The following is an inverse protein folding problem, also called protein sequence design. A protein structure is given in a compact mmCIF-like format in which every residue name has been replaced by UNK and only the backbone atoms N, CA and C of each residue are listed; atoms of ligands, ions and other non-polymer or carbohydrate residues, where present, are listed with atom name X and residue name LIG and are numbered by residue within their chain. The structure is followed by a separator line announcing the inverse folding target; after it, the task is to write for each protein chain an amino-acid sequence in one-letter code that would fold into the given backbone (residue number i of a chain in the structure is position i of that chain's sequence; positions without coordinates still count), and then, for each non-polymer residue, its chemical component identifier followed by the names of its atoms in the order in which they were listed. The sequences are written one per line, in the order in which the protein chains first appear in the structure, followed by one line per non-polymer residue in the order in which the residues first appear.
data_IF_825403004499
#
_entry.id   IF_825403004499
#
_cell.length_a   1.000
_cell.length_b   1.000
_cell.length_c   1.000
_cell.angle_alpha   90.00
_cell.angle_beta   90.00
_cell.angle_gamma   90.00
#
_symmetry.space_group_name_H-M   'P 1'
#
loop_
_entity.id
_entity.type
_entity.pdbx_description
1 polymer ?
#
# COMPACT_ATOMS: atom_id res chain seq x y z
N UNK A 1 19.03 -34.91 59.80
CA UNK A 1 18.07 -34.59 60.73
C UNK A 1 18.53 -32.59 61.11
N UNK A 2 18.21 -31.89 60.35
CA UNK A 2 17.61 -30.52 60.48
C UNK A 2 17.42 -29.83 59.55
N UNK A 3 15.58 -29.74 60.01
CA UNK A 3 14.89 -29.04 59.07
C UNK A 3 15.34 -27.84 59.16
N UNK A 4 16.00 -26.91 58.51
CA UNK A 4 15.57 -25.35 58.28
C UNK A 4 13.82 -24.84 57.04
N UNK A 5 12.92 -24.85 57.19
CA UNK A 5 11.74 -24.51 56.41
C UNK A 5 11.27 -23.12 56.55
N UNK A 6 11.61 -22.70 55.35
CA UNK A 6 11.21 -21.35 54.78
C UNK A 6 11.43 -20.68 53.69
N UNK A 7 11.21 -21.26 52.79
CA UNK A 7 9.78 -21.07 52.41
C UNK A 7 10.23 -19.75 50.82
N UNK A 8 9.22 -19.59 49.90
CA UNK A 8 9.19 -19.01 48.79
C UNK A 8 10.36 -19.83 47.35
N UNK A 9 10.01 -20.78 46.75
CA UNK A 9 10.57 -21.61 45.51
C UNK A 9 9.61 -20.56 44.59
N UNK A 10 9.72 -19.88 44.25
CA UNK A 10 9.14 -18.32 43.22
C UNK A 10 10.21 -19.32 42.22
N UNK A 11 9.18 -19.51 41.16
CA UNK A 11 9.47 -20.04 39.96
C UNK A 11 10.38 -19.21 38.96
N UNK A 12 11.67 -19.27 38.69
CA UNK A 12 12.75 -18.07 37.89
C UNK A 12 12.69 -18.73 36.55
N UNK A 13 11.37 -18.02 36.19
CA UNK A 13 11.34 -18.20 34.54
C UNK A 13 12.43 -17.16 34.11
N UNK A 14 13.56 -17.86 33.56
CA UNK A 14 14.79 -17.21 32.72
C UNK A 14 13.68 -17.12 31.28
N UNK A 15 13.82 -16.04 30.92
CA UNK A 15 13.36 -15.25 29.34
C UNK A 15 14.54 -15.10 29.29
N UNK A 16 14.68 -15.88 27.46
CA UNK A 16 15.94 -15.47 27.04
C UNK A 16 15.28 -14.81 25.90
N UNK A 17 15.69 -13.49 25.84
CA UNK A 17 15.59 -12.56 24.22
C UNK A 17 16.20 -12.97 23.24
N UNK A 18 15.51 -13.59 22.91
CA UNK A 18 16.48 -13.39 21.16
C UNK A 18 15.97 -11.67 20.18
N UNK A 19 17.28 -11.63 20.00
CA UNK A 19 17.47 -9.93 19.31
C UNK A 19 17.20 -10.45 17.67
N UNK A 20 16.19 -11.24 17.46
CA UNK A 20 15.93 -11.07 15.94
C UNK A 20 15.55 -9.64 15.50
N UNK A 21 15.46 -9.74 14.14
CA UNK A 21 14.87 -8.31 13.76
C UNK A 21 14.28 -7.34 14.24
N UNK A 22 15.12 -5.88 14.28
CA UNK A 22 14.55 -4.68 14.37
C UNK A 22 12.82 -4.44 14.43
N UNK A 23 12.44 -4.94 15.14
CA UNK A 23 10.83 -5.59 15.11
C UNK A 23 10.21 -4.56 15.94
N UNK A 24 10.17 -3.21 15.52
CA UNK A 24 9.53 -1.51 16.09
C UNK A 24 7.83 -2.28 16.84
N UNK A 25 8.01 -2.05 18.35
CA UNK A 25 6.70 -2.17 18.58
C UNK A 25 5.80 -1.42 19.34
N UNK A 26 4.29 -1.15 19.05
CA UNK A 26 3.42 -0.54 19.25
C UNK A 26 2.36 -1.15 19.64
N UNK A 27 1.66 -0.48 21.40
CA UNK A 27 0.73 -1.26 21.63
C UNK A 27 -0.47 -0.33 22.01
N UNK A 28 -1.56 -0.98 21.42
CA UNK A 28 -3.03 0.23 21.52
C UNK A 28 -4.23 -0.39 22.03
N UNK A 29 -4.54 0.42 23.29
CA UNK A 29 -5.91 0.10 23.93
C UNK A 29 -7.13 -0.28 22.86
N UNK A 30 -7.94 -1.09 23.52
CA UNK A 30 -9.52 -0.96 23.26
C UNK A 30 -9.94 0.21 21.96
N UNK A 31 -9.59 1.70 22.88
CA UNK A 31 -10.73 2.77 22.81
C UNK A 31 -9.56 3.56 21.12
N UNK A 32 -8.50 2.64 20.91
CA UNK A 32 -7.23 2.94 19.85
C UNK A 32 -6.13 4.18 20.36
N UNK A 33 -6.32 4.05 21.58
CA UNK A 33 -5.07 4.70 21.74
C UNK A 33 -3.97 4.25 22.48
N UNK A 34 -2.49 4.89 21.84
CA UNK A 34 -1.01 3.90 22.52
C UNK A 34 -0.98 4.24 23.70
N UNK A 35 -0.49 3.07 23.89
CA UNK A 35 -0.34 2.61 25.56
C UNK A 35 1.46 2.82 25.04
N UNK A 36 1.70 2.43 24.21
CA UNK A 36 3.42 1.86 24.63
C UNK A 36 3.86 1.73 22.66
N UNK A 37 5.14 2.75 22.51
CA UNK A 37 5.79 2.65 21.24
C UNK A 37 7.03 3.08 21.56
N UNK A 38 7.49 1.90 20.69
CA UNK A 38 9.48 1.67 20.47
C UNK A 38 10.17 3.48 20.58
N UNK A 39 11.06 3.38 20.77
CA UNK A 39 11.63 4.99 20.90
C UNK A 39 11.70 5.08 19.08
N UNK A 40 12.50 4.44 18.24
CA UNK A 40 13.04 3.81 17.40
C UNK A 40 11.74 4.26 16.18
N UNK A 41 10.44 3.63 16.40
CA UNK A 41 9.27 3.85 15.59
C UNK A 41 8.66 5.53 15.93
N UNK A 42 8.51 6.27 16.99
CA UNK A 42 8.67 7.28 17.23
C UNK A 42 9.44 8.16 16.62
N UNK A 43 10.85 8.31 17.07
CA UNK A 43 11.41 8.75 16.38
C UNK A 43 11.27 9.02 14.51
N UNK A 44 11.13 7.17 14.22
CA UNK A 44 10.76 7.72 12.23
C UNK A 44 9.33 8.51 11.85
N UNK A 45 8.42 8.46 12.98
CA UNK A 45 7.26 8.87 12.95
C UNK A 45 7.33 10.46 12.90
N UNK A 46 8.00 11.16 14.01
CA UNK A 46 8.95 12.56 14.03
C UNK A 46 9.34 13.34 12.84
N UNK A 47 10.07 12.64 11.86
CA UNK A 47 10.89 13.82 11.09
C UNK A 47 12.49 14.33 12.27
N UNK A 48 13.54 12.93 12.59
CA UNK A 48 14.30 13.84 12.81
C UNK A 48 15.20 14.69 11.85
N UNK A 49 14.74 15.20 10.79
CA UNK A 49 15.55 16.29 9.98
C UNK A 49 15.22 17.34 9.94
N UNK A 50 14.03 18.30 10.25
CA UNK A 50 13.81 19.19 10.35
C UNK A 50 14.10 20.26 10.91
N UNK A 51 15.03 20.36 11.24
CA UNK A 51 16.18 21.40 12.13
C UNK A 51 17.07 21.78 10.37
N UNK A 52 15.98 22.76 9.34
CA UNK A 52 16.52 23.21 8.64
C UNK A 52 16.02 24.01 7.76
N UNK A 53 15.50 25.26 7.73
CA UNK A 53 15.23 26.10 7.13
C UNK A 53 13.19 26.18 6.57
N UNK A 54 12.91 27.61 6.76
CA UNK A 54 11.79 27.80 6.57
C UNK A 54 11.20 27.01 5.35
N UNK A 55 10.23 26.70 4.77
CA UNK A 55 9.04 27.16 3.87
C UNK A 55 8.06 26.87 4.18
N UNK A 56 7.55 28.17 4.53
CA UNK A 56 5.81 28.20 4.65
C UNK A 56 5.01 27.88 3.71
N UNK A 57 4.03 27.19 3.44
CA UNK A 57 3.00 26.85 2.59
C UNK A 57 2.14 26.00 2.95
N UNK A 58 0.88 25.90 3.51
CA UNK A 58 -0.27 26.58 2.61
C UNK A 58 -1.12 26.43 4.14
N UNK A 59 -1.48 26.68 5.61
CA UNK A 59 -2.50 25.88 6.73
C UNK A 59 -3.20 27.53 6.49
N UNK A 60 -4.79 27.45 5.72
CA UNK A 60 -5.64 28.38 5.89
C UNK A 60 -6.94 27.68 7.07
N UNK A 61 -6.05 28.56 8.21
CA UNK A 61 -7.04 28.88 9.54
C UNK A 61 -7.97 29.90 9.03
N UNK A 62 -9.34 29.69 9.27
CA UNK A 62 -10.34 30.95 9.21
C UNK A 62 -10.47 31.18 10.62
N UNK A 63 -10.69 32.53 10.90
CA UNK A 63 -11.17 32.84 12.15
C UNK A 63 -9.84 34.46 12.42
N UNK A 64 -11.08 35.53 12.45
CA UNK A 64 -10.89 36.92 12.63
C UNK A 64 -10.31 37.56 14.16
N UNK A 65 -9.75 38.69 14.06
CA UNK A 65 -9.29 38.99 15.40
C UNK A 65 -8.57 40.20 14.81
N UNK A 66 -8.74 41.46 15.08
CA UNK A 66 -7.98 42.88 14.76
C UNK A 66 -6.82 42.77 15.73
N UNK A 67 -6.11 43.68 15.47
CA UNK A 67 -5.00 44.04 16.30
C UNK A 67 -3.71 44.90 15.62
N UNK A 68 -3.68 46.27 16.09
CA UNK A 68 -2.48 47.36 15.38
C UNK A 68 -1.14 46.46 15.81
N UNK A 69 -0.42 47.39 14.47
CA UNK A 69 0.63 46.75 14.60
C UNK A 69 1.31 48.04 14.52
N UNK A 70 1.97 49.01 16.12
CA UNK A 70 3.48 49.56 16.61
C UNK A 70 4.98 49.19 16.69
N UNK A 71 5.33 50.25 15.89
CA UNK A 71 7.02 50.20 15.45
C UNK A 71 7.42 50.16 16.87
N UNK A 72 8.98 49.52 16.62
CA UNK A 72 10.37 50.17 17.51
C UNK A 72 10.79 49.28 18.16
N UNK A 73 11.85 48.93 18.00
CA UNK A 73 13.25 48.35 18.57
C UNK A 73 13.82 47.69 20.12
N UNK A 74 14.54 47.31 19.38
CA UNK A 74 15.89 46.98 20.29
C UNK A 74 15.81 45.89 21.70
N UNK A 75 17.38 44.94 21.30
CA UNK A 75 17.77 44.55 22.59
C UNK A 75 18.50 43.37 22.50
N UNK A 76 19.90 43.26 22.00
CA UNK A 76 21.22 42.60 22.61
C UNK A 76 20.89 41.82 23.30
N UNK A 77 21.93 40.84 23.26
CA UNK A 77 22.82 40.20 24.55
C UNK A 77 22.34 38.71 24.53
N UNK A 78 23.93 38.45 25.08
CA UNK A 78 24.20 36.72 25.24
C UNK A 78 24.00 35.81 24.99
N UNK A 79 25.54 34.93 24.41
CA UNK A 79 25.63 33.49 24.36
C UNK A 79 26.00 33.05 25.65
N UNK A 80 25.29 31.77 25.54
CA UNK A 80 25.97 30.67 26.49
C UNK A 80 25.32 29.18 26.05
N UNK A 81 26.51 28.81 25.96
CA UNK A 81 27.19 28.12 26.50
C UNK A 81 27.27 26.28 26.46
N UNK A 82 27.79 26.06 25.49
CA UNK A 82 27.35 24.94 25.14
C UNK A 82 28.33 23.87 26.31
N UNK A 83 27.05 22.68 26.48
CA UNK A 83 28.05 21.84 27.60
C UNK A 83 27.67 20.48 27.15
N UNK A 84 28.41 20.02 26.25
CA UNK A 84 28.13 18.77 25.87
C UNK A 84 28.11 17.73 27.48
N UNK A 85 27.48 17.40 27.84
CA UNK A 85 27.63 16.44 29.43
C UNK A 85 26.70 15.04 28.66
N UNK A 86 27.83 14.30 27.95
CA UNK A 86 27.35 13.04 27.80
C UNK A 86 27.44 12.09 29.24
N UNK A 87 25.99 11.61 29.76
CA UNK A 87 25.74 10.49 31.06
C UNK A 87 25.28 9.53 30.60
N UNK A 88 26.22 8.77 30.55
CA UNK A 88 25.18 7.56 30.83
C UNK A 88 24.48 7.41 31.95
N UNK A 89 23.65 7.09 31.61
CA UNK A 89 22.49 6.97 32.92
C UNK A 89 21.10 6.13 31.93
N UNK A 90 20.86 4.77 32.45
CA UNK A 90 19.18 4.39 32.37
C UNK A 90 17.89 5.82 31.99
N UNK A 91 17.77 5.33 30.99
CA UNK A 91 16.52 6.67 31.04
C UNK A 91 15.27 6.06 31.17
N UNK A 92 14.81 5.82 32.49
CA UNK A 92 13.90 5.67 33.04
C UNK A 92 12.68 6.73 32.04
N UNK A 93 11.78 5.96 31.23
CA UNK A 93 11.21 6.11 30.58
C UNK A 93 10.20 7.26 30.24
N UNK A 94 10.14 8.57 29.88
CA UNK A 94 9.37 9.08 28.95
C UNK A 94 8.46 8.25 28.26
N UNK A 95 7.24 7.97 28.31
CA UNK A 95 6.74 7.28 27.81
C UNK A 95 6.47 8.13 26.57
N UNK A 96 7.09 7.64 25.72
CA UNK A 96 6.82 7.71 23.90
C UNK A 96 5.81 7.61 23.08
N UNK A 97 4.15 7.34 23.79
CA UNK A 97 3.04 7.66 23.81
C UNK A 97 2.68 9.07 23.72
N UNK A 98 3.44 9.66 24.79
CA UNK A 98 2.57 11.53 24.83
C UNK A 98 3.12 12.12 22.74
N UNK A 99 4.42 10.96 22.41
CA UNK A 99 4.54 11.95 21.69
C UNK A 99 4.05 11.44 19.97
N UNK A 100 2.79 10.85 20.05
CA UNK A 100 2.46 9.73 19.12
C UNK A 100 1.13 10.05 18.88
N UNK A 101 0.52 11.32 19.92
CA UNK A 101 -0.75 11.79 20.08
C UNK A 101 -1.93 11.92 19.35
N UNK A 102 -0.92 12.12 18.09
CA UNK A 102 -1.58 12.58 16.66
C UNK A 102 -1.91 10.70 15.65
N UNK A 103 -1.86 10.00 16.32
CA UNK A 103 -1.71 8.90 15.50
C UNK A 103 -2.65 7.89 16.46
N UNK A 104 -3.86 7.08 15.69
CA UNK A 104 -4.68 6.21 16.59
C UNK A 104 -4.48 4.98 15.78
N UNK A 105 -5.01 3.95 15.99
CA UNK A 105 -5.19 2.51 15.66
C UNK A 105 -5.06 2.76 14.11
N UNK A 106 -6.32 3.23 13.56
CA UNK A 106 -6.64 3.08 12.54
C UNK A 106 -5.52 3.64 11.27
N UNK A 107 -4.24 4.43 11.54
CA UNK A 107 -3.44 4.64 10.88
C UNK A 107 -2.42 3.64 10.47
N UNK A 108 -2.54 2.65 11.35
CA UNK A 108 -1.41 1.57 11.44
C UNK A 108 -2.44 0.37 10.49
N UNK A 109 -3.09 0.24 10.43
CA UNK A 109 -4.06 -0.66 9.89
C UNK A 109 -4.15 -0.96 8.17
N UNK A 110 -4.13 -1.57 7.43
CA UNK A 110 -4.70 -2.02 6.04
C UNK A 110 -5.92 -1.24 5.43
N UNK A 111 -6.23 -0.99 4.20
CA UNK A 111 -7.64 -0.79 4.13
C UNK A 111 -8.41 -1.86 3.36
N UNK A 112 -9.48 -2.55 3.91
CA UNK A 112 -10.48 -1.01 4.22
C UNK A 112 -10.36 -0.72 5.74
N UNK A 113 -9.47 -1.57 6.93
CA UNK A 113 -10.12 -1.58 7.89
C UNK A 113 -9.27 -0.58 8.97
N UNK A 114 -8.64 0.48 8.18
CA UNK A 114 -8.04 1.99 8.35
C UNK A 114 -9.63 2.87 8.40
N UNK A 115 -10.67 2.15 8.06
CA UNK A 115 -11.83 3.35 7.78
C UNK A 115 -12.87 2.68 8.56
N UNK A 116 -12.67 1.42 9.14
CA UNK A 116 -13.97 0.99 10.19
C UNK A 116 -13.89 1.22 11.07
N UNK A 117 -14.54 1.81 12.35
CA UNK A 117 -15.35 2.27 13.08
C UNK A 117 -14.59 0.92 13.85
N UNK A 118 -14.24 1.63 14.76
CA UNK A 118 -13.35 0.80 16.34
C UNK A 118 -13.83 -0.35 16.75
N UNK A 119 -15.55 -0.13 17.37
CA UNK A 119 -16.51 -0.74 17.92
C UNK A 119 -16.53 -2.40 16.41
N UNK A 120 -16.92 -1.91 14.81
CA UNK A 120 -16.71 -3.24 14.36
C UNK A 120 -15.24 -3.64 13.95
N UNK A 121 -14.30 -3.21 14.62
CA UNK A 121 -13.18 -3.52 14.68
C UNK A 121 -12.68 -4.90 15.75
N UNK A 122 -13.91 -4.84 16.91
CA UNK A 122 -13.92 -5.67 17.90
C UNK A 122 -14.56 -6.68 17.34
N UNK A 123 -15.99 -6.95 16.63
CA UNK A 123 -16.65 -8.09 16.22
C UNK A 123 -16.13 -8.65 15.24
N UNK A 124 -15.48 -7.98 14.66
CA UNK A 124 -14.90 -8.26 13.06
C UNK A 124 -13.82 -9.43 13.09
N UNK A 125 -13.05 -8.97 14.68
CA UNK A 125 -11.36 -9.21 15.29
C UNK A 125 -12.00 -10.85 16.04
N UNK A 126 -12.77 -10.61 16.87
CA UNK A 126 -12.86 -11.96 17.58
C UNK A 126 -14.03 -12.77 16.62
N UNK A 127 -15.07 -12.65 15.63
CA UNK A 127 -15.59 -13.16 15.12
C UNK A 127 -15.93 -13.66 13.65
N UNK A 128 -14.82 -12.95 12.90
CA UNK A 128 -14.42 -13.67 11.33
C UNK A 128 -13.23 -13.91 11.37
N UNK A 129 -13.73 -15.38 10.25
CA UNK A 129 -12.05 -15.97 9.96
C UNK A 129 -11.03 -14.72 9.13
N UNK A 130 -10.17 -15.10 9.63
CA UNK A 130 -8.82 -14.33 8.81
C UNK A 130 -9.11 -14.26 7.09
N UNK A 131 -9.31 -13.10 6.62
CA UNK A 131 -9.31 -12.99 5.04
C UNK A 131 -8.33 -13.87 3.93
N UNK A 132 -8.94 -14.46 3.39
CA UNK A 132 -7.83 -15.17 2.05
C UNK A 132 -7.17 -14.13 1.72
N UNK A 133 -6.91 -12.59 1.99
CA UNK A 133 -6.74 -11.54 1.25
C UNK A 133 -4.99 -11.39 1.99
N UNK A 134 -4.10 -11.50 0.86
CA UNK A 134 -2.46 -11.60 1.10
C UNK A 134 -2.24 -10.12 2.25
N UNK A 135 -3.13 -9.10 2.07
CA UNK A 135 -2.89 -7.92 2.67
C UNK A 135 -3.60 -7.77 4.16
N UNK A 136 -4.36 -8.98 4.73
CA UNK A 136 -4.75 -8.45 6.05
C UNK A 136 -3.45 -8.73 6.93
N UNK A 137 -3.72 -7.65 8.14
CA UNK A 137 -2.59 -7.19 9.01
C UNK A 137 -3.14 -8.10 10.07
N UNK A 138 -3.71 -9.14 9.89
CA UNK A 138 -4.36 -10.09 10.93
C UNK A 138 -3.71 -11.60 11.05
N UNK A 139 -2.67 -11.96 9.96
CA UNK A 139 -1.79 -12.63 10.07
C UNK A 139 -0.24 -12.02 11.03
N UNK A 140 -0.79 -13.24 12.27
CA UNK A 140 0.34 -12.84 13.24
C UNK A 140 2.30 -13.64 12.44
N UNK A 141 2.14 -13.99 11.09
CA UNK A 141 3.73 -14.28 10.69
C UNK A 141 3.57 -13.03 10.49
N UNK A 142 5.24 -12.43 10.45
CA UNK A 142 6.00 -11.77 10.11
C UNK A 142 6.64 -12.30 8.63
N UNK A 143 7.02 -11.14 7.63
CA UNK A 143 6.52 -9.81 7.64
C UNK A 143 5.06 -9.51 7.29
N UNK A 144 4.43 -8.66 7.38
CA UNK A 144 3.06 -8.43 7.43
C UNK A 144 3.03 -7.76 6.16
N UNK A 145 1.75 -7.19 5.67
CA UNK A 145 2.00 -6.74 4.48
C UNK A 145 2.37 -5.18 4.57
N UNK A 146 3.50 -4.46 2.86
CA UNK A 146 4.19 -3.24 3.78
C UNK A 146 2.79 -2.17 3.65
N UNK A 147 2.62 -0.76 4.38
CA UNK A 147 1.57 0.13 4.65
C UNK A 147 2.47 1.27 4.47
N UNK A 148 2.08 2.17 3.53
CA UNK A 148 2.52 3.26 3.57
C UNK A 148 1.79 4.49 4.80
N UNK A 149 2.67 4.71 5.66
CA UNK A 149 2.41 5.75 6.88
C UNK A 149 3.14 7.13 6.22
N UNK A 150 2.18 7.60 7.15
CA UNK A 150 3.07 8.98 7.02
C UNK A 150 3.50 9.91 8.58
N UNK A 151 4.27 10.78 8.11
CA UNK A 151 5.63 11.29 9.26
C UNK A 151 4.15 12.54 9.84
N UNK A 152 4.66 13.03 10.60
CA UNK A 152 3.87 14.35 11.50
C UNK A 152 3.95 15.28 10.47
N UNK A 153 4.96 15.73 9.46
CA UNK A 153 5.44 16.47 8.54
C UNK A 153 4.36 16.04 7.34
N UNK A 154 3.87 14.71 6.97
CA UNK A 154 3.28 14.34 6.06
C UNK A 154 3.90 13.49 4.66
N UNK A 155 5.13 13.08 5.34
CA UNK A 155 6.35 12.08 4.61
C UNK A 155 6.05 10.77 4.73
N UNK A 156 5.72 10.39 3.51
CA UNK A 156 5.48 9.21 3.62
C UNK A 156 6.42 8.20 3.76
N UNK A 157 6.35 7.17 4.67
CA UNK A 157 7.24 5.71 5.14
C UNK A 157 6.10 4.34 5.05
N UNK A 158 7.32 3.72 4.46
CA UNK A 158 6.83 2.33 4.26
C UNK A 158 6.93 1.36 5.45
N UNK A 159 6.27 0.31 5.86
CA UNK A 159 6.68 -0.39 7.33
C UNK A 159 6.28 -1.56 6.51
N UNK A 160 6.33 -2.43 7.12
CA UNK A 160 5.85 -3.89 7.08
C UNK A 160 4.88 -3.79 8.44
N UNK A 161 3.69 -4.22 8.78
CA UNK A 161 2.99 -3.81 9.34
C UNK A 161 1.72 -5.58 9.99
N UNK A 162 2.16 -6.08 11.17
CA UNK A 162 1.45 -7.28 11.66
C UNK A 162 0.45 -6.78 12.90
N UNK A 163 -0.31 -7.02 13.08
CA UNK A 163 -1.24 -6.70 14.10
C UNK A 163 -1.73 -8.21 14.46
N UNK A 164 -1.65 -7.80 15.63
CA UNK A 164 -1.81 -9.02 16.61
C UNK A 164 -3.12 -8.95 17.92
N UNK A 165 -4.14 -8.93 18.16
CA UNK A 165 -5.07 -8.69 18.81
C UNK A 165 -4.68 -9.79 20.53
N UNK A 166 -4.48 -8.94 21.09
CA UNK A 166 -4.87 -10.13 22.45
C UNK A 166 -5.81 -9.91 23.66
N UNK A 167 -6.33 -10.40 24.23
CA UNK A 167 -7.55 -10.02 25.23
C UNK A 167 -6.86 -10.50 26.68
N UNK A 168 -6.82 -8.88 27.49
CA UNK A 168 -5.79 -9.27 28.87
C UNK A 168 -7.19 -8.67 29.91
N UNK A 169 -7.00 -9.42 30.76
CA UNK A 169 -8.21 -9.29 31.53
C UNK A 169 -9.36 -8.57 31.38
N UNK A 170 -9.93 -9.11 30.18
CA UNK A 170 -11.63 -8.58 29.13
C UNK A 170 -11.31 -7.09 28.58
N UNK A 171 -10.11 -6.85 28.77
CA UNK A 171 -9.78 -5.54 27.51
C UNK A 171 -9.05 -6.09 26.61
N UNK A 172 -9.05 -5.96 25.06
CA UNK A 172 -8.48 -5.65 24.01
C UNK A 172 -7.19 -5.17 23.81
N UNK A 173 -6.08 -5.56 23.65
CA UNK A 173 -5.00 -4.84 23.22
C UNK A 173 -4.56 -4.89 22.09
N UNK A 174 -4.17 -4.19 21.10
CA UNK A 174 -3.57 -4.17 19.81
C UNK A 174 -1.69 -4.03 20.25
N UNK A 175 -1.29 -5.34 19.78
CA UNK A 175 -0.36 -5.62 19.85
C UNK A 175 0.19 -5.21 18.09
N UNK A 176 1.12 -4.04 17.55
CA UNK A 176 1.20 -4.19 16.63
C UNK A 176 2.80 -4.05 16.40
N UNK A 177 3.63 -4.87 15.27
CA UNK A 177 4.77 -4.84 14.69
C UNK A 177 4.98 -4.56 13.66
N UNK A 178 6.02 -4.12 13.76
CA UNK A 178 6.28 -2.90 12.75
C UNK A 178 7.76 -3.07 12.10
N UNK A 179 8.17 -3.38 11.05
CA UNK A 179 9.89 -3.17 10.68
C UNK A 179 9.93 -2.75 9.02
N UNK A 180 10.96 -1.64 9.38
CA UNK A 180 11.38 -0.60 7.54
C UNK A 180 10.68 -1.33 6.67
N UNK A 181 10.05 -1.06 5.70
CA UNK A 181 10.46 -1.46 4.08
C UNK A 181 10.29 -0.15 3.23
N UNK A 182 9.93 -0.65 1.90
CA UNK A 182 10.29 0.47 1.08
C UNK A 182 8.98 0.43 0.04
N UNK A 183 9.32 1.41 -0.76
CA UNK A 183 7.95 1.62 -2.08
C UNK A 183 8.27 0.28 -2.77
N UNK A 184 9.12 -0.06 -3.23
CA UNK A 184 9.17 -1.14 -3.98
C UNK A 184 9.02 -2.40 -3.32
N UNK A 185 9.37 -2.37 -2.04
CA UNK A 185 9.11 -4.15 -1.76
C UNK A 185 7.55 -4.07 -1.63
N UNK A 186 6.43 -2.47 -1.28
CA UNK A 186 5.03 -2.61 -1.60
C UNK A 186 4.69 -2.91 -2.79
N UNK A 187 5.48 -2.67 -3.72
CA UNK A 187 4.96 -2.51 -5.09
C UNK A 187 5.37 -3.81 -5.65
N UNK A 188 5.81 -4.43 -5.45
CA UNK A 188 6.69 -6.44 -5.90
C UNK A 188 5.17 -7.02 -4.71
N UNK A 189 5.18 -6.84 -3.33
CA UNK A 189 4.32 -7.15 -2.94
C UNK A 189 2.46 -7.34 -3.53
N UNK A 190 2.00 -6.40 -4.90
CA UNK A 190 1.09 -5.87 -5.10
C UNK A 190 0.57 -5.81 -6.96
N UNK A 191 2.13 -6.27 -7.57
CA UNK A 191 2.17 -6.20 -8.56
C UNK A 191 3.52 -6.93 -8.82
N UNK A 192 3.35 -7.54 -10.17
CA UNK A 192 4.22 -8.15 -11.30
C UNK A 192 4.49 -7.16 -12.06
N UNK A 193 5.67 -6.84 -12.77
CA UNK A 193 6.47 -6.12 -13.36
C UNK A 193 7.51 -7.18 -14.32
N UNK A 194 6.68 -7.20 -15.77
CA UNK A 194 7.51 -7.85 -16.75
C UNK A 194 7.97 -7.13 -17.48
N UNK A 195 9.53 -7.29 -18.39
CA UNK A 195 10.27 -6.66 -19.10
C UNK A 195 10.01 -7.23 -20.47
N UNK A 196 9.73 -6.95 -21.70
CA UNK A 196 8.97 -7.07 -22.47
C UNK A 196 10.53 -6.71 -23.87
N UNK A 197 10.45 -7.59 -24.86
CA UNK A 197 10.93 -7.27 -26.16
C UNK A 197 10.57 -6.79 -27.22
N UNK A 198 11.15 -5.83 -28.37
CA UNK A 198 9.64 -5.18 -29.54
C UNK A 198 9.08 -6.16 -30.02
N UNK A 199 9.79 -7.35 -30.04
CA UNK A 199 8.41 -8.65 -30.61
C UNK A 199 7.22 -8.73 -29.57
N UNK A 200 7.15 -8.24 -28.31
CA UNK A 200 6.49 -8.89 -27.32
C UNK A 200 6.60 -10.46 -26.95
N UNK A 201 8.05 -10.81 -26.67
CA UNK A 201 8.62 -11.69 -25.87
C UNK A 201 9.33 -11.30 -24.33
N UNK A 202 8.60 -11.63 -23.75
CA UNK A 202 8.83 -11.62 -22.57
C UNK A 202 10.32 -12.27 -22.14
N UNK A 203 11.25 -11.20 -21.79
CA UNK A 203 12.87 -11.01 -21.40
C UNK A 203 13.29 -11.37 -20.26
N UNK A 204 12.58 -10.86 -18.90
CA UNK A 204 13.05 -10.54 -17.58
C UNK A 204 11.40 -10.58 -16.47
N UNK A 205 11.51 -11.29 -15.56
CA UNK A 205 10.40 -10.72 -14.35
C UNK A 205 11.57 -9.46 -13.46
N UNK A 206 11.09 -8.24 -13.60
CA UNK A 206 11.80 -7.17 -12.94
C UNK A 206 11.22 -6.74 -11.55
N UNK A 207 10.10 -7.06 -11.30
CA UNK A 207 9.45 -6.74 -10.11
C UNK A 207 7.97 -7.58 -9.65
N UNK A 208 8.00 -8.27 -8.55
CA UNK A 208 6.95 -8.88 -7.73
C UNK A 208 7.34 -10.30 -7.95
N UNK A 209 6.25 -11.50 -7.57
CA UNK A 209 6.94 -12.89 -7.78
C UNK A 209 5.70 -13.45 -8.43
N UNK A 210 5.72 -14.04 -9.45
CA UNK A 210 4.72 -14.54 -10.62
C UNK A 210 3.62 -15.84 -9.60
N UNK A 211 4.69 -16.40 -9.06
CA UNK A 211 3.93 -17.46 -8.62
C UNK A 211 2.66 -16.73 -7.05
N UNK A 212 3.33 -16.64 -6.35
CA UNK A 212 2.55 -15.79 -5.37
C UNK A 212 1.11 -14.90 -6.07
N UNK A 213 1.31 -14.23 -6.76
CA UNK A 213 0.65 -13.32 -7.39
C UNK A 213 -0.11 -14.01 -8.38
N UNK A 214 0.16 -14.78 -8.84
CA UNK A 214 -1.09 -15.69 -10.31
C UNK A 214 -0.29 -16.99 -10.85
N UNK A 215 -0.04 -17.41 -9.54
CA UNK A 215 0.41 -18.92 -9.79
C UNK A 215 1.60 -19.70 -10.79
N UNK A 216 1.76 -18.64 -11.56
CA UNK A 216 2.67 -18.80 -12.60
C UNK A 216 4.37 -18.99 -12.38
N UNK A 217 4.80 -20.02 -12.75
CA UNK A 217 6.64 -20.12 -12.31
C UNK A 217 7.07 -19.40 -13.31
N UNK A 218 8.36 -18.80 -12.34
CA UNK A 218 9.04 -17.35 -13.17
C UNK A 218 9.67 -18.47 -14.57
N UNK A 219 10.30 -19.55 -14.14
CA UNK A 219 10.65 -20.78 -15.38
C UNK A 219 10.12 -20.38 -16.81
N UNK A 220 8.71 -20.59 -16.20
CA UNK A 220 7.89 -20.76 -17.51
C UNK A 220 7.45 -19.33 -18.32
N UNK A 221 7.25 -18.67 -17.64
CA UNK A 221 6.80 -16.91 -17.85
C UNK A 221 8.23 -16.32 -18.83
N UNK A 222 9.33 -16.28 -18.60
CA UNK A 222 10.75 -15.79 -19.42
C UNK A 222 10.29 -16.46 -20.66
N UNK A 223 11.08 -15.64 -21.48
CA UNK A 223 11.65 -16.80 -23.25
C UNK A 223 9.87 -17.03 -24.17
N UNK A 224 8.92 -16.60 -23.43
CA UNK A 224 7.16 -17.11 -23.49
C UNK A 224 6.95 -15.13 -24.40
N UNK A 225 5.73 -15.35 -25.25
CA UNK A 225 5.05 -14.48 -26.17
C UNK A 225 4.31 -14.14 -24.99
N UNK A 226 4.48 -12.72 -24.63
CA UNK A 226 3.33 -11.97 -23.85
C UNK A 226 1.92 -12.75 -24.04
N UNK A 227 1.48 -12.39 -24.91
CA UNK A 227 0.01 -12.71 -25.87
C UNK A 227 -0.31 -14.07 -25.38
N UNK A 228 0.50 -15.05 -24.85
CA UNK A 228 0.03 -16.62 -24.26
C UNK A 228 0.22 -16.80 -22.91
N UNK A 229 0.67 -15.54 -22.24
CA UNK A 229 0.25 -15.03 -21.14
C UNK A 229 -0.94 -14.72 -20.10
N UNK A 230 -1.88 -13.92 -21.70
CA UNK A 230 -2.90 -13.27 -21.48
C UNK A 230 -4.26 -13.66 -22.01
N UNK A 231 -5.30 -13.71 -21.49
CA UNK A 231 -6.65 -13.97 -22.03
C UNK A 231 -6.94 -12.66 -22.46
N UNK A 232 -6.66 -12.66 -24.22
CA UNK A 232 -7.37 -11.41 -24.75
C UNK A 232 -8.93 -11.68 -25.21
N UNK A 233 -9.53 -12.44 -24.83
CA UNK A 233 -10.88 -12.45 -25.65
C UNK A 233 -11.76 -11.12 -24.77
N UNK A 234 -11.60 -10.95 -23.61
CA UNK A 234 -11.84 -9.99 -22.39
C UNK A 234 -11.47 -8.44 -23.43
N UNK A 235 -10.86 -8.29 -24.07
CA UNK A 235 -10.37 -6.74 -24.95
C UNK A 235 -11.40 -7.14 -26.79
N UNK A 236 -12.09 -8.02 -26.36
CA UNK A 236 -12.29 -7.82 -28.07
C UNK A 236 -14.30 -7.68 -27.96
N UNK A 237 -14.51 -6.75 -26.72
CA UNK A 237 -15.62 -6.87 -26.64
C UNK A 237 -16.60 -5.53 -27.99
N UNK A 238 -15.90 -5.29 -28.33
CA UNK A 238 -16.76 -4.32 -29.41
C UNK A 238 -16.09 -4.38 -31.11
N UNK A 239 -15.85 -6.05 -30.90
CA UNK A 239 -15.90 -6.47 -32.55
C UNK A 239 -15.27 -6.08 -33.83
N UNK A 240 -14.05 -5.51 -33.33
CA UNK A 240 -12.83 -5.17 -34.16
C UNK A 240 -11.81 -5.70 -33.98
N UNK A 241 -11.49 -5.73 -32.74
CA UNK A 241 -9.87 -6.20 -32.55
C UNK A 241 -9.67 -7.85 -33.53
N UNK A 242 -7.95 -7.84 -33.79
CA UNK A 242 -7.46 -9.06 -34.25
C UNK A 242 -7.42 -10.10 -33.66
N UNK A 243 -8.08 -11.03 -34.00
CA UNK A 243 -8.20 -12.84 -32.95
C UNK A 243 -6.74 -12.80 -32.87
N UNK A 244 -5.60 -12.40 -33.40
CA UNK A 244 -4.39 -12.58 -33.29
C UNK A 244 -3.78 -11.82 -32.01
N UNK A 245 -3.18 -12.72 -31.35
CA UNK A 245 -2.82 -11.92 -29.77
C UNK A 245 -1.45 -11.04 -30.33
N UNK A 246 -0.65 -11.24 -31.11
CA UNK A 246 0.26 -10.74 -31.92
C UNK A 246 -0.39 -9.08 -32.10
N UNK A 247 -1.20 -9.33 -32.97
CA UNK A 247 -1.58 -7.93 -33.62
C UNK A 247 -2.07 -7.35 -32.10
N UNK A 248 -2.96 -7.61 -31.48
CA UNK A 248 -3.35 -7.32 -30.08
C UNK A 248 -2.29 -6.58 -28.88
N UNK A 249 -1.49 -7.11 -29.23
CA UNK A 249 0.01 -6.26 -28.28
C UNK A 249 0.33 -5.38 -29.36
N UNK A 250 0.69 -5.35 -30.42
CA UNK A 250 1.31 -3.90 -31.27
C UNK A 250 0.15 -2.92 -31.19
N UNK A 251 -1.07 -3.18 -30.72
CA UNK A 251 -2.55 -2.22 -30.99
C UNK A 251 -2.07 -1.95 -29.91
N UNK A 252 -1.86 -2.44 -28.46
CA UNK A 252 -1.67 -1.82 -27.11
C UNK A 252 -0.09 -0.97 -26.96
N UNK A 253 0.86 -1.54 -27.66
CA UNK A 253 2.07 -0.96 -27.83
C UNK A 253 1.67 0.78 -28.27
N UNK A 254 0.96 0.97 -29.48
CA UNK A 254 0.38 1.86 -30.25
C UNK A 254 -0.19 2.95 -29.59
N UNK A 255 -1.41 2.47 -28.95
CA UNK A 255 -2.31 3.10 -27.64
C UNK A 255 -1.69 3.69 -26.55
N UNK A 256 -0.65 3.22 -26.23
CA UNK A 256 0.26 3.45 -25.24
C UNK A 256 0.80 4.57 -25.59
N UNK A 257 1.88 4.39 -27.03
CA UNK A 257 2.39 5.42 -27.65
C UNK A 257 1.97 6.57 -27.48
N UNK A 258 0.27 6.50 -28.51
CA UNK A 258 -0.22 7.60 -28.39
C UNK A 258 -0.89 8.82 -26.98
N UNK A 259 -1.60 7.33 -26.34
CA UNK A 259 -2.05 8.25 -25.28
C UNK A 259 -1.44 7.07 -23.97
N UNK A 260 -0.43 7.69 -23.53
CA UNK A 260 0.34 6.72 -22.05
C UNK A 260 -0.47 7.08 -20.65
N UNK A 261 -0.25 6.05 -20.23
CA UNK A 261 -0.60 5.35 -19.00
C UNK A 261 -2.04 5.30 -18.55
N UNK A 262 -2.80 4.50 -19.33
CA UNK A 262 -3.82 3.59 -19.60
C UNK A 262 -3.56 2.68 -19.13
N UNK A 263 -4.76 2.04 -18.46
CA UNK A 263 -4.75 0.39 -17.83
C UNK A 263 -6.39 -0.44 -18.44
N UNK A 264 -5.64 -1.67 -18.40
CA UNK A 264 -6.75 -2.77 -19.39
C UNK A 264 -7.14 -3.93 -18.47
N UNK A 265 -8.33 -4.00 -18.25
CA UNK A 265 -8.90 -5.39 -17.43
C UNK A 265 -8.24 -6.82 -18.32
N UNK A 266 -7.70 -7.91 -18.21
CA UNK A 266 -7.15 -8.84 -18.26
C UNK A 266 -6.93 -9.97 -17.80
N UNK A 267 -7.37 -11.63 -18.28
CA UNK A 267 -7.51 -12.64 -17.74
C UNK A 267 -5.85 -12.97 -18.24
N UNK A 268 -5.16 -13.16 -16.47
CA UNK A 268 -3.74 -14.13 -17.14
C UNK A 268 -3.71 -15.35 -16.88
N UNK A 269 -3.39 -16.25 -17.38
CA UNK A 269 -3.64 -17.32 -18.08
C UNK A 269 -2.74 -18.31 -17.49
N UNK A 270 -3.08 -18.93 -16.39
CA UNK A 270 -1.89 -20.33 -15.64
C UNK A 270 -0.97 -21.21 -16.83
N UNK A 271 0.46 -21.18 -16.11
CA UNK A 271 0.99 -22.58 -17.25
C UNK A 271 0.46 -23.45 -17.12
N UNK A 272 -0.26 -24.08 -18.72
CA UNK A 272 -1.12 -25.46 -19.10
C UNK A 272 -0.33 -26.60 -18.00
N UNK A 273 -0.59 -27.31 -17.03
CA UNK A 273 -0.08 -28.12 -16.42
C UNK A 273 -0.41 -29.70 -17.04
N UNK A 274 -1.33 -29.26 -17.97
CA UNK A 274 -1.89 -30.51 -19.24
C UNK A 274 -1.41 -30.84 -20.35
N UNK A 275 -0.41 -31.77 -20.54
CA UNK A 275 0.43 -31.85 -21.83
C UNK A 275 -0.71 -32.01 -22.93
N UNK A 276 -0.54 -32.13 -24.31
CA UNK A 276 -1.06 -31.73 -25.60
C UNK A 276 -2.17 -33.12 -25.63
N UNK A 277 -2.10 -34.19 -25.05
CA UNK A 277 -2.71 -35.29 -24.89
C UNK A 277 -4.06 -35.15 -23.74
N UNK A 278 -3.83 -34.41 -22.72
CA UNK A 278 -5.29 -34.33 -21.93
C UNK A 278 -6.56 -33.50 -21.52
N UNK A 279 -7.67 -34.66 -22.25
CA UNK A 279 -8.97 -34.26 -21.78
C UNK A 279 -9.62 -34.01 -23.18
N UNK A 280 -10.57 -33.75 -23.13
CA UNK A 280 -12.04 -33.28 -24.20
C UNK A 280 -11.61 -31.91 -24.23
N UNK A 281 -12.59 -31.06 -24.95
CA UNK A 281 -11.94 -29.75 -25.74
C UNK A 281 -12.72 -28.72 -24.55
N UNK A 282 -13.88 -29.31 -23.89
CA UNK A 282 -14.63 -28.04 -23.15
C UNK A 282 -14.30 -28.07 -21.92
N UNK A 283 -14.03 -29.73 -21.28
CA UNK A 283 -13.14 -29.81 -20.10
C UNK A 283 -11.44 -29.24 -19.75
N UNK A 284 -11.02 -29.02 -20.96
CA UNK A 284 -9.87 -28.07 -20.80
C UNK A 284 -10.51 -26.69 -20.83
N UNK A 285 -11.47 -25.85 -21.57
CA UNK A 285 -11.75 -24.90 -21.60
C UNK A 285 -12.48 -24.15 -20.31
N UNK A 286 -13.09 -25.24 -19.74
CA UNK A 286 -13.34 -25.02 -18.69
C UNK A 286 -12.63 -25.33 -17.21
N UNK A 287 -11.48 -25.72 -16.83
CA UNK A 287 -10.07 -25.72 -16.33
C UNK A 287 -9.62 -24.79 -16.77
N UNK A 288 -9.41 -23.96 -17.50
CA UNK A 288 -8.90 -22.99 -17.99
C UNK A 288 -9.14 -21.54 -17.83
N UNK A 289 -10.85 -21.99 -17.52
CA UNK A 289 -11.81 -20.04 -16.96
C UNK A 289 -11.98 -20.57 -15.47
N UNK A 290 -11.52 -21.72 -15.00
CA UNK A 290 -11.54 -22.01 -13.28
C UNK A 290 -10.39 -21.50 -12.80
N UNK A 291 -9.11 -21.35 -13.42
CA UNK A 291 -7.52 -20.99 -12.93
C UNK A 291 -7.04 -19.75 -13.87
N UNK A 292 -7.90 -19.27 -14.66
CA UNK A 292 -7.24 -17.46 -14.37
C UNK A 292 -7.87 -16.86 -13.87
N UNK A 293 -6.58 -15.95 -13.68
CA UNK A 293 -6.22 -15.11 -12.74
C UNK A 293 -6.57 -13.58 -12.99
N UNK A 294 -7.37 -12.73 -12.62
CA UNK A 294 -7.97 -11.48 -13.32
C UNK A 294 -6.78 -10.30 -12.57
N UNK A 295 -6.58 -9.86 -13.68
CA UNK A 295 -5.54 -8.96 -13.10
C UNK A 295 -6.20 -7.38 -14.18
N UNK A 296 -5.59 -6.44 -14.03
CA UNK A 296 -5.56 -4.85 -14.46
C UNK A 296 -4.10 -5.39 -15.17
N UNK A 297 -4.15 -4.92 -16.97
CA UNK A 297 -2.43 -4.41 -17.25
C UNK A 297 -2.33 -3.18 -17.23
N UNK A 298 -1.04 -2.17 -17.27
CA UNK A 298 -0.50 -1.33 -17.58
C UNK A 298 0.48 -1.22 -18.36
N UNK A 299 0.63 -0.63 -19.12
CA UNK A 299 1.98 -0.48 -19.96
C UNK A 299 2.60 0.38 -19.90
N UNK A 300 3.92 0.45 -19.81
CA UNK A 300 5.13 1.72 -20.15
C UNK A 300 6.08 1.71 -21.16
N UNK A 301 5.98 2.18 -22.28
CA UNK A 301 6.96 2.02 -23.50
C UNK A 301 7.78 3.01 -23.80
N UNK A 302 9.06 2.78 -22.96
CA UNK A 302 10.47 4.06 -23.84
C UNK A 302 10.85 3.97 -24.78
N UNK A 303 10.85 5.41 -25.50
CA UNK A 303 10.97 5.68 -26.91
C UNK A 303 12.34 5.56 -27.00
N UNK A 304 13.24 4.66 -28.07
CA UNK A 304 14.98 5.74 -27.95
C UNK A 304 14.83 6.91 -28.68
N UNK A 305 15.59 8.53 -28.45
CA UNK A 305 14.95 9.56 -28.79
C UNK A 305 16.86 9.22 -29.61
N UNK A 306 16.72 9.18 -30.49
CA UNK A 306 17.36 9.50 -31.69
C UNK A 306 17.27 10.17 -32.91
N UNK A 307 18.35 10.56 -34.18
CA UNK A 307 17.75 11.17 -35.18
C UNK A 307 17.32 9.72 -36.36
N UNK A 308 17.24 8.82 -36.17
CA UNK A 308 16.39 7.98 -36.68
C UNK A 308 14.74 8.10 -36.50
N UNK A 309 13.82 7.60 -37.01
CA UNK A 309 12.13 6.98 -36.59
C UNK A 309 11.91 7.16 -35.22
N UNK A 310 11.56 7.33 -34.36
CA UNK A 310 10.91 6.82 -32.96
C UNK A 310 10.49 5.33 -33.20
N UNK A 311 11.18 4.80 -32.67
CA UNK A 311 11.38 3.14 -32.31
C UNK A 311 11.13 3.18 -30.67
N UNK A 312 10.59 1.84 -30.13
CA UNK A 312 10.57 1.28 -28.65
C UNK A 312 11.54 1.02 -28.69
N UNK A 313 12.18 1.47 -27.30
CA UNK A 313 13.66 0.89 -26.96
C UNK A 313 13.28 -0.55 -26.10
N UNK A 314 12.58 0.18 -25.23
CA UNK A 314 12.40 -1.03 -24.07
C UNK A 314 10.41 -0.86 -23.51
N UNK A 315 10.43 -2.29 -23.64
CA UNK A 315 8.90 -2.42 -23.25
C UNK A 315 8.50 -2.78 -21.63
N UNK A 316 7.92 -2.07 -20.92
CA UNK A 316 7.91 -2.53 -19.90
C UNK A 316 6.19 -2.84 -19.45
N UNK A 317 5.84 -4.01 -18.41
CA UNK A 317 4.24 -4.22 -18.24
C UNK A 317 4.52 -4.71 -16.93
N UNK A 318 2.93 -4.34 -16.75
CA UNK A 318 2.46 -4.18 -14.99
C UNK A 318 0.90 -5.38 -15.36
N UNK A 319 1.52 -6.29 -13.87
CA UNK A 319 0.38 -6.73 -13.87
C UNK A 319 -0.39 -6.77 -12.56
N UNK A 320 -1.36 -6.48 -12.27
CA UNK A 320 -1.86 -5.65 -10.97
C UNK A 320 -3.26 -7.05 -10.87
N UNK A 321 -2.81 -7.96 -9.86
CA UNK A 321 -4.17 -8.97 -9.61
C UNK A 321 -5.32 -7.99 -9.27
N UNK A 322 -6.87 -8.11 -9.61
CA UNK A 322 -7.92 -7.14 -9.12
C UNK A 322 -8.23 -6.87 -8.08
N UNK A 323 -7.86 -8.17 -7.02
CA UNK A 323 -7.88 -8.37 -5.34
C UNK A 323 -6.75 -7.07 -4.69
N UNK A 324 -5.36 -6.82 -5.68
CA UNK A 324 -4.73 -5.51 -5.06
C UNK A 324 -4.93 -4.60 -5.46
N UNK A 325 -6.03 -4.30 -6.12
CA UNK A 325 -6.03 -3.01 -6.61
C UNK A 325 -6.75 -2.08 -5.66
N UNK A 326 -6.67 -1.33 -5.16
CA UNK A 326 -7.64 -0.06 -4.42
C UNK A 326 -7.21 1.04 -5.14
N UNK A 327 -7.74 1.95 -4.83
CA UNK A 327 -7.54 3.46 -4.97
C UNK A 327 -8.06 4.34 -3.67
N UNK A 328 -7.82 5.45 -3.08
CA UNK A 328 -8.36 6.39 -2.00
C UNK A 328 -8.35 7.93 -2.99
N UNK A 329 -9.13 8.26 -3.23
CA UNK A 329 -9.81 9.36 -3.82
C UNK A 329 -10.37 11.16 -2.80
N UNK A 330 -9.94 11.87 -2.56
CA UNK A 330 -10.36 12.89 -2.27
C UNK A 330 -11.61 14.05 -2.72
N UNK A 331 -12.73 13.93 -2.73
CA UNK A 331 -14.09 14.69 -3.67
C UNK A 331 -14.26 15.51 -2.64
N UNK A 332 -14.89 16.80 -3.41
CA UNK A 332 -15.37 17.92 -2.78
C UNK A 332 -17.11 17.52 -2.77
N UNK A 333 -17.93 18.89 -1.68
CA UNK A 333 -18.99 18.28 -1.60
C UNK A 333 -19.88 18.32 -2.69
N UNK A 334 -19.72 18.67 -4.01
CA UNK A 334 -20.29 18.28 -5.31
C UNK A 334 -19.63 17.10 -6.05
N UNK A 335 -18.93 16.03 -5.62
CA UNK A 335 -18.66 15.15 -5.97
C UNK A 335 -17.47 14.89 -6.94
N UNK A 336 -16.41 16.40 -7.01
CA UNK A 336 -15.54 16.39 -7.93
C UNK A 336 -14.06 16.08 -7.30
N UNK A 337 -13.32 15.11 -8.13
CA UNK A 337 -12.02 14.44 -7.32
C UNK A 337 -11.05 15.50 -7.24
N UNK A 338 -10.66 16.28 -5.83
CA UNK A 338 -9.88 17.00 -5.69
C UNK A 338 -8.10 16.83 -5.52
N UNK A 339 -8.18 15.78 -5.25
CA UNK A 339 -6.68 14.51 -5.27
C UNK A 339 -7.05 13.05 -4.99
N UNK A 340 -5.55 12.70 -5.82
CA UNK A 340 -5.71 11.02 -5.66
C UNK A 340 -4.62 10.90 -4.22
N UNK A 341 -4.82 10.13 -3.12
CA UNK A 341 -4.33 9.47 -2.11
C UNK A 341 -3.62 8.08 -2.82
N UNK A 342 -2.25 7.85 -1.86
CA UNK A 342 -1.50 6.97 -1.79
C UNK A 342 -1.36 6.42 -3.30
N UNK A 343 -1.28 7.35 -4.38
CA UNK A 343 -1.26 6.97 -5.44
C UNK A 343 0.04 5.94 -6.30
N UNK A 344 1.00 6.00 -5.45
CA UNK A 344 2.13 5.44 -5.50
C UNK A 344 2.09 3.75 -5.27
N UNK A 345 1.55 3.36 -4.33
CA UNK A 345 0.72 2.37 -3.88
C UNK A 345 -0.04 1.48 -4.07
N UNK A 346 -1.36 2.31 -4.45
CA UNK A 346 -2.96 2.51 -5.12
C UNK A 346 -3.08 3.24 -5.89
N UNK A 347 -2.76 2.60 -6.67
CA UNK A 347 -3.01 3.89 -8.59
C UNK A 347 -4.56 3.75 -8.41
N UNK A 348 -5.15 4.90 -8.06
CA UNK A 348 -6.60 4.95 -8.34
C UNK A 348 -6.95 4.83 -9.64
N UNK A 349 -6.07 5.38 -10.58
CA UNK A 349 -6.41 5.46 -12.01
C UNK A 349 -6.50 3.38 -12.91
N UNK A 350 -5.94 2.82 -11.99
CA UNK A 350 -5.87 1.61 -12.19
C UNK A 350 -7.44 0.98 -12.33
N UNK A 351 -8.27 1.43 -11.07
CA UNK A 351 -9.92 0.95 -11.27
C UNK A 351 -10.79 1.75 -12.36
N UNK A 352 -10.25 2.65 -12.89
CA UNK A 352 -11.38 3.33 -14.30
C UNK A 352 -10.31 3.01 -15.58
N UNK A 353 -9.28 2.62 -15.53
CA UNK A 353 -8.69 2.56 -16.73
C UNK A 353 -8.10 3.36 -17.54
N UNK A 354 -7.98 4.51 -16.52
CA UNK A 354 -7.25 5.68 -17.17
C UNK A 354 -5.89 6.31 -16.38
N UNK A 355 -5.08 7.12 -16.37
CA UNK A 355 -4.18 7.80 -15.75
C UNK A 355 -4.35 8.29 -14.98
N UNK A 356 -3.43 8.50 -13.95
CA UNK A 356 -3.82 8.76 -11.88
C UNK A 356 -3.84 9.83 -12.20
N UNK A 357 -2.90 10.72 -13.35
CA UNK A 357 -3.35 12.14 -12.84
C UNK A 357 -4.57 13.23 -14.11
N UNK A 358 -5.23 12.29 -14.81
CA UNK A 358 -6.78 12.74 -15.48
C UNK A 358 -8.00 12.64 -14.91
N UNK A 359 -7.43 11.96 -13.26
CA UNK A 359 -8.85 12.12 -12.20
C UNK A 359 -9.02 12.85 -11.61
N UNK A 360 -7.70 14.07 -11.75
CA UNK A 360 -7.75 15.24 -10.41
C UNK A 360 -8.84 15.59 -11.60
N UNK A 361 -10.24 16.50 -10.90
CA UNK A 361 -11.18 17.49 -11.70
C UNK A 361 -12.30 16.50 -12.16
N UNK A 362 -12.29 15.35 -12.24
CA UNK A 362 -13.11 14.15 -12.81
C UNK A 362 -14.83 14.55 -11.88
N UNK A 363 -15.60 14.20 -11.94
CA UNK A 363 -17.09 13.76 -11.52
C UNK A 363 -17.05 12.98 -10.97
N UNK A 364 -17.61 12.42 -9.48
CA UNK A 364 -17.19 10.56 -9.14
C UNK A 364 -18.40 10.17 -10.10
N UNK A 365 -19.38 10.69 -10.45
CA UNK A 365 -20.71 10.01 -11.03
C UNK A 365 -20.65 9.49 -12.96
N UNK A 366 -19.43 10.04 -13.15
CA UNK A 366 -18.78 9.61 -14.29
C UNK A 366 -18.14 8.61 -14.26
N UNK A 367 -17.55 8.52 -12.89
CA UNK A 367 -16.49 7.40 -12.96
C UNK A 367 -16.82 5.89 -12.00
N UNK A 368 -18.49 5.71 -11.88
CA UNK A 368 -18.95 4.92 -11.08
C UNK A 368 -20.37 5.16 -10.99
N UNK A 369 -20.96 4.10 -11.30
CA UNK A 369 -22.95 3.81 -11.48
C UNK A 369 -23.00 4.18 -10.01
N UNK A 370 -23.19 5.16 -9.81
CA UNK A 370 -23.92 5.21 -8.01
C UNK A 370 -25.00 4.91 -8.00
N UNK A 371 -25.56 4.40 -6.78
CA UNK A 371 -26.75 3.76 -6.52
C UNK A 371 -27.69 4.81 -6.24
N UNK A 372 -28.64 4.86 -7.23
CA UNK A 372 -30.19 5.67 -7.12
C UNK A 372 -30.45 6.30 -6.00
N UNK A 373 -30.29 7.86 -5.76
CA UNK A 373 -30.28 8.16 -4.02
C UNK A 373 -29.04 8.83 -3.78
N UNK A 374 -27.64 8.69 -3.81
CA UNK A 374 -26.95 9.01 -3.76
C UNK A 374 -25.71 9.28 -4.60
N UNK A 375 -26.36 10.35 -5.13
CA UNK A 375 -25.93 10.95 -6.47
C UNK A 375 -24.86 12.15 -5.95
N UNK A 376 -25.37 12.60 -4.61
CA UNK A 376 -24.26 13.97 -4.05
C UNK A 376 -23.53 13.20 -2.46
N UNK A 377 -22.24 13.30 -2.07
CA UNK A 377 -21.99 13.45 -1.35
C UNK A 377 -22.17 14.64 -0.47
N UNK A 378 -22.99 13.99 0.95
CA UNK A 378 -24.02 14.55 1.92
C UNK A 378 -23.13 15.76 3.03
N UNK A 379 -22.56 16.60 2.25
CA UNK A 379 -21.68 17.70 2.93
C UNK A 379 -20.57 17.38 3.79
N UNK A 380 -19.32 18.49 3.69
CA UNK A 380 -18.13 17.80 4.08
C UNK A 380 -17.36 17.00 2.83
N UNK A 381 -15.72 17.20 2.66
CA UNK A 381 -14.86 16.51 2.16
C UNK A 381 -15.01 14.70 2.28
N UNK A 382 -15.44 13.93 1.42
CA UNK A 382 -15.60 12.76 1.42
C UNK A 382 -14.22 12.37 0.53
N UNK A 383 -13.71 10.90 1.39
CA UNK A 383 -13.01 9.98 1.05
C UNK A 383 -13.48 8.94 0.46
N UNK A 384 -13.29 8.35 -0.89
CA UNK A 384 -13.65 7.52 -1.53
C UNK A 384 -12.71 6.62 -1.72
N UNK A 385 -13.13 4.84 -1.07
CA UNK A 385 -11.98 4.00 -0.99
C UNK A 385 -13.16 2.77 -2.14
N UNK A 386 -12.04 2.86 -3.26
CA UNK A 386 -12.41 1.48 -4.44
C UNK A 386 -12.26 0.25 -3.86
#
# INVERSE_FOLDING_TARGET
MKTNICDNDVPVHEIRFKLGEQNQLLVVNRKGAVLHASSELANSLKDVGANLGIVRGQQQTTGGGLGMTGQGAGGAGAASGASAAAATGLSQGVPCADHLSAYTLCDFLPSPWKEMHVRHLKVTTTACLPSRNPFTCRKATLPGPTLELRTVAGKPLYMHVAVSTTDVAGELNHVIRMSKSSLESALTERRLRLQLSVEGVVTAVTGGNPTTLFGLESSKVVGRAFWEVLDWSSLVSNGKLPADGRQMFFALVRREVTAPGHSWRMDVLPASKLGPSAGLPELVAIARTATTRPAILQMQVEMRLGNDDPSPDRISVELWPTLNASGLLEVDSVGRVRSVLEERTRPAGLLFGVAGPTLVGMQLADLVTMPQGRGHPAGGGYFCTL
#
